data_IF_561961475867
#
_entry.id   IF_561961475867
#
_cell.length_a   1.000
_cell.length_b   1.000
_cell.length_c   1.000
_cell.angle_alpha   90.00
_cell.angle_beta   90.00
_cell.angle_gamma   90.00
#
_symmetry.space_group_name_H-M   'P 1'
#
loop_
_entity.id
_entity.type
_entity.pdbx_description
1 polymer ?
#
# COMPACT_ATOMS: atom_id res chain seq x y z
N UNK A 1 -3.20 19.70 -24.62
CA UNK A 1 -2.07 20.61 -24.06
C UNK A 1 -2.07 19.15 -22.82
N UNK A 2 -1.20 18.30 -22.98
CA UNK A 2 -0.96 17.18 -22.42
C UNK A 2 -0.48 17.41 -20.66
N UNK A 3 -1.36 17.91 -19.49
CA UNK A 3 -1.05 17.79 -18.35
C UNK A 3 -0.04 16.53 -18.49
N UNK A 4 1.20 16.98 -18.05
CA UNK A 4 2.03 15.60 -17.38
C UNK A 4 2.21 15.59 -15.97
N UNK A 5 0.83 14.61 -15.59
CA UNK A 5 0.83 14.02 -14.69
C UNK A 5 2.33 13.37 -14.54
N UNK A 6 3.15 13.73 -13.58
CA UNK A 6 4.27 13.01 -13.29
C UNK A 6 3.88 11.49 -12.37
N UNK A 7 3.60 10.57 -13.03
CA UNK A 7 3.61 9.15 -12.53
C UNK A 7 4.91 9.39 -11.90
N UNK A 8 4.82 8.69 -10.01
CA UNK A 8 5.85 8.62 -9.56
C UNK A 8 7.29 7.47 -10.36
N UNK A 9 7.91 8.21 -10.55
CA UNK A 9 8.70 6.78 -11.37
C UNK A 9 8.78 5.67 -10.92
N UNK A 10 8.35 4.42 -11.35
CA UNK A 10 8.35 3.12 -10.40
C UNK A 10 9.62 2.97 -10.15
N UNK A 11 9.52 2.72 -9.02
CA UNK A 11 10.96 1.86 -8.02
C UNK A 11 11.62 3.16 -7.40
N UNK A 12 10.76 4.59 -7.02
CA UNK A 12 12.08 5.49 -6.40
C UNK A 12 11.51 5.28 -5.05
N UNK A 13 10.23 4.61 -4.36
CA UNK A 13 10.11 4.07 -3.10
C UNK A 13 11.22 3.40 -2.11
N UNK A 14 10.95 3.38 -0.91
CA UNK A 14 11.73 2.49 0.19
C UNK A 14 11.04 0.56 0.04
N UNK A 15 12.02 0.26 0.01
CA UNK A 15 11.89 -1.57 -0.05
C UNK A 15 11.24 -1.56 0.99
N UNK A 16 10.08 -2.33 1.09
CA UNK A 16 9.03 -3.17 2.22
C UNK A 16 10.27 -3.31 3.27
N UNK A 17 10.76 -4.10 3.57
CA UNK A 17 11.86 -4.06 4.89
C UNK A 17 11.66 -2.76 5.31
N UNK A 18 12.37 -1.88 4.50
CA UNK A 18 13.23 -0.87 4.72
C UNK A 18 12.11 0.46 5.56
N UNK A 19 10.94 0.23 5.09
CA UNK A 19 9.62 1.10 5.41
C UNK A 19 9.05 0.32 6.42
N UNK A 20 8.93 -0.78 6.98
CA UNK A 20 8.93 -1.56 7.84
C UNK A 20 9.58 -2.40 8.54
N UNK A 21 10.52 -1.84 8.81
CA UNK A 21 11.40 -2.57 9.86
C UNK A 21 11.00 -3.80 10.66
N UNK A 22 9.98 -4.08 11.38
CA UNK A 22 9.22 -5.00 12.49
C UNK A 22 9.24 -6.24 11.31
N UNK A 23 9.19 -6.06 10.08
CA UNK A 23 8.68 -6.84 9.25
C UNK A 23 9.24 -8.51 9.29
N UNK A 24 8.89 -9.71 8.84
CA UNK A 24 9.95 -10.74 8.86
C UNK A 24 10.23 -10.43 7.28
N UNK A 25 11.80 -10.80 7.72
CA UNK A 25 12.33 -10.45 6.20
C UNK A 25 12.22 -12.00 5.36
N UNK A 26 12.12 -12.92 6.10
CA UNK A 26 11.78 -14.39 5.44
C UNK A 26 10.82 -14.48 4.77
N UNK A 27 9.59 -14.12 5.02
CA UNK A 27 8.46 -14.18 4.38
C UNK A 27 8.48 -12.84 3.46
N UNK A 28 9.06 -11.58 3.33
CA UNK A 28 9.20 -11.09 1.93
C UNK A 28 10.13 -11.65 1.00
N UNK A 29 11.15 -11.94 1.46
CA UNK A 29 11.72 -12.64 0.97
C UNK A 29 11.37 -14.10 -0.30
N UNK A 30 10.54 -14.82 0.38
CA UNK A 30 9.72 -15.92 -0.18
C UNK A 30 8.72 -15.27 -1.37
N UNK A 31 7.93 -14.28 -0.81
CA UNK A 31 7.23 -13.41 -1.80
C UNK A 31 7.60 -12.60 -3.09
N UNK A 32 8.99 -12.20 -2.61
CA UNK A 32 9.72 -11.33 -3.94
C UNK A 32 10.17 -12.50 -4.74
N UNK A 33 10.88 -13.41 -4.33
CA UNK A 33 10.92 -14.89 -5.08
C UNK A 33 9.92 -15.52 -5.76
N UNK A 34 8.84 -15.26 -5.15
CA UNK A 34 7.52 -15.73 -6.06
C UNK A 34 7.32 -14.77 -7.08
N UNK A 35 7.22 -13.60 -6.96
CA UNK A 35 6.44 -12.66 -8.05
C UNK A 35 7.29 -12.61 -8.89
N UNK A 36 9.01 -12.06 -8.65
CA UNK A 36 10.02 -12.30 -9.97
C UNK A 36 9.72 -13.65 -10.57
N UNK A 37 9.45 -15.02 -10.18
CA UNK A 37 9.39 -16.24 -10.61
C UNK A 37 7.80 -16.02 -11.86
N UNK A 38 7.18 -15.10 -11.55
CA UNK A 38 6.14 -15.12 -12.21
C UNK A 38 6.08 -13.91 -13.08
N UNK A 39 7.04 -13.33 -13.39
CA UNK A 39 7.31 -12.27 -14.22
C UNK A 39 5.66 -10.57 -13.63
N UNK A 40 5.49 -10.99 -12.37
CA UNK A 40 4.52 -9.81 -12.75
C UNK A 40 5.40 -8.36 -11.54
N UNK A 41 5.31 -7.45 -12.82
CA UNK A 41 5.85 -6.28 -12.11
C UNK A 41 5.09 -5.57 -10.98
N UNK A 42 4.02 -5.37 -10.74
CA UNK A 42 2.84 -4.91 -9.82
C UNK A 42 2.32 -5.81 -8.51
N UNK A 43 2.27 -5.55 -7.58
CA UNK A 43 1.32 -6.56 -6.32
C UNK A 43 1.27 -5.74 -4.87
N UNK A 44 -0.27 -5.77 -4.87
CA UNK A 44 -0.56 -5.79 -3.14
C UNK A 44 -0.31 -6.46 -2.63
N UNK A 45 0.50 -6.12 -1.36
CA UNK A 45 1.00 -6.63 0.06
C UNK A 45 -0.08 -6.20 0.92
N UNK A 46 -0.95 -7.33 1.25
CA UNK A 46 -1.50 -7.29 2.99
C UNK A 46 -0.96 -6.93 4.02
N UNK A 47 -1.00 -5.58 4.77
CA UNK A 47 -0.25 -5.55 5.81
C UNK A 47 -1.07 -5.45 7.10
N UNK A 48 -2.33 -5.91 7.17
CA UNK A 48 -3.43 -5.50 8.02
C UNK A 48 -4.86 -5.56 7.52
N UNK A 49 -5.45 -6.42 8.81
CA UNK A 49 -6.67 -6.02 8.46
C UNK A 49 -7.87 -6.57 9.55
N UNK A 50 -8.69 -5.55 9.51
CA UNK A 50 -10.06 -5.62 11.02
C UNK A 50 -11.26 -5.25 9.98
N UNK A 51 -11.79 -7.34 10.14
CA UNK A 51 -12.58 -7.71 9.93
C UNK A 51 -14.57 -7.16 10.29
N UNK A 52 -14.36 -6.64 11.62
CA UNK A 52 -15.35 -5.66 12.09
C UNK A 52 -15.77 -4.69 11.78
N UNK A 53 -14.02 -3.74 11.10
CA UNK A 53 -14.58 -2.64 10.29
C UNK A 53 -14.84 -2.67 9.11
N UNK A 54 -14.67 -3.86 8.42
CA UNK A 54 -14.24 -3.38 6.66
C UNK A 54 -13.03 -2.89 6.30
N UNK A 55 -11.90 -2.83 7.83
CA UNK A 55 -10.89 -2.50 6.21
C UNK A 55 -9.84 -3.13 6.23
N UNK A 56 -8.79 -3.22 5.21
CA UNK A 56 -7.92 -3.82 4.63
C UNK A 56 -6.60 -2.59 4.68
N UNK A 57 -5.10 -2.79 5.03
CA UNK A 57 -4.09 -2.16 5.10
C UNK A 57 -3.33 -3.28 3.85
N UNK A 58 -2.61 -2.00 2.50
CA UNK A 58 -1.95 -2.64 1.58
C UNK A 58 -0.59 -1.65 1.29
N UNK A 59 0.15 -2.34 1.33
CA UNK A 59 1.14 -1.69 0.56
C UNK A 59 1.23 -1.78 -1.38
N UNK A 60 1.31 -1.14 -1.90
CA UNK A 60 1.58 -1.02 -2.96
C UNK A 60 2.76 -1.15 -3.44
N UNK A 61 3.54 -2.17 -4.84
CA UNK A 61 4.68 -2.32 -4.46
C UNK A 61 4.99 -2.57 -6.08
N UNK A 62 5.93 -1.86 -6.31
CA UNK A 62 6.71 -2.41 -7.83
C UNK A 62 7.53 -3.48 -7.24
N UNK A 63 8.05 -4.46 -8.50
CA UNK A 63 8.79 -5.78 -8.10
C UNK A 63 9.96 -5.37 -9.05
N UNK A 64 11.36 -4.62 -8.25
CA UNK A 64 12.23 -3.99 -9.00
C UNK A 64 12.89 -5.50 -9.17
N UNK A 65 14.10 -5.13 -9.43
CA UNK A 65 15.84 -6.11 -9.35
C UNK A 65 15.87 -6.82 -8.22
N UNK A 66 15.50 -5.66 -6.94
CA UNK A 66 16.14 -6.07 -5.75
C UNK A 66 15.00 -6.32 -4.67
N UNK A 67 13.93 -6.00 -4.68
CA UNK A 67 13.02 -6.26 -3.96
C UNK A 67 12.09 -5.36 -4.00
N UNK A 68 10.85 -5.49 -3.15
CA UNK A 68 9.11 -4.93 -3.13
C UNK A 68 9.42 -3.70 -2.59
N UNK A 69 9.29 -2.61 -3.79
CA UNK A 69 9.86 -1.36 -3.55
C UNK A 69 8.73 -0.81 -3.39
N UNK A 70 8.34 -0.07 -2.32
CA UNK A 70 6.76 0.55 -2.44
C UNK A 70 6.66 1.97 -2.79
N UNK A 71 5.09 2.07 -3.32
CA UNK A 71 4.97 2.89 -4.36
C UNK A 71 3.78 3.86 -3.08
N UNK A 72 3.30 3.38 -2.81
CA UNK A 72 2.15 3.66 -1.69
C UNK A 72 1.65 2.85 -0.86
N UNK A 73 1.27 3.51 0.45
CA UNK A 73 0.26 2.76 1.41
C UNK A 73 -1.28 2.95 1.37
N UNK A 74 -2.18 1.83 0.80
CA UNK A 74 -3.45 2.04 0.88
C UNK A 74 -3.92 1.55 2.17
N UNK A 75 -5.24 2.75 2.62
CA UNK A 75 -6.30 1.38 3.24
C UNK A 75 -7.72 1.67 2.83
N UNK A 76 -8.16 0.39 2.62
CA UNK A 76 -9.55 0.26 1.86
C UNK A 76 -10.59 0.04 2.66
N UNK A 77 -11.69 0.95 2.88
CA UNK A 77 -12.44 0.68 3.90
C UNK A 77 -13.78 0.27 3.21
N UNK A 78 -14.14 -0.62 3.19
CA UNK A 78 -15.87 -1.40 2.20
C UNK A 78 -17.33 -1.37 3.51
N UNK A 79 -17.82 -0.57 3.54
CA UNK A 79 -18.90 -0.41 4.31
C UNK A 79 -20.22 1.05 4.21
N UNK A 80 -21.11 0.87 4.74
CA UNK A 80 -22.20 1.39 4.77
C UNK A 80 -21.54 2.72 5.64
N UNK A 81 -21.03 2.87 6.64
CA UNK A 81 -20.89 3.98 7.35
C UNK A 81 -18.83 4.67 6.92
N UNK A 82 -18.82 4.82 6.12
CA UNK A 82 -17.54 5.55 5.44
C UNK A 82 -17.80 7.42 6.19
N UNK A 83 -16.73 7.42 7.18
CA UNK A 83 -16.91 8.70 7.35
C UNK A 83 -15.73 9.35 6.41
N UNK A 84 -15.89 10.91 5.92
CA UNK A 84 -15.22 11.67 5.86
C UNK A 84 -13.79 12.39 6.37
N UNK A 85 -13.85 12.26 7.65
CA UNK A 85 -13.07 12.40 8.24
C UNK A 85 -11.78 12.01 8.30
N UNK A 86 -11.77 11.03 7.28
CA UNK A 86 -10.47 10.75 7.31
C UNK A 86 -9.58 11.58 5.51
N UNK A 87 -10.36 12.09 4.99
CA UNK A 87 -9.78 12.87 4.02
C UNK A 87 -9.32 13.81 4.93
N UNK A 88 -9.14 14.44 5.82
CA UNK A 88 -8.36 15.85 6.16
C UNK A 88 -7.25 15.23 7.12
N UNK A 89 -6.65 14.27 6.93
CA UNK A 89 -5.69 13.78 7.43
C UNK A 89 -4.64 14.53 6.76
N UNK A 90 -3.35 15.03 7.26
CA UNK A 90 -2.20 14.86 6.40
C UNK A 90 -1.51 13.89 6.14
N UNK A 91 -1.41 12.81 6.79
CA UNK A 91 -1.27 11.29 6.31
C UNK A 91 -2.14 11.09 4.59
N UNK A 92 -2.45 11.25 4.65
CA UNK A 92 -3.35 11.02 3.25
C UNK A 92 -3.61 11.81 1.88
N UNK A 93 -2.88 11.68 0.93
CA UNK A 93 -2.34 11.99 -0.25
C UNK A 93 -3.02 12.08 -0.92
N UNK A 94 -4.21 10.88 -1.09
CA UNK A 94 -5.19 10.71 -2.03
C UNK A 94 -6.39 9.76 -1.30
N UNK A 95 -7.64 10.49 -1.91
CA UNK A 95 -8.65 9.79 -1.18
C UNK A 95 -9.74 9.66 -2.16
N UNK A 96 -10.03 8.30 -2.40
CA UNK A 96 -11.12 8.14 -3.44
C UNK A 96 -12.36 6.95 -2.80
N UNK A 97 -13.22 7.25 -3.45
CA UNK A 97 -14.29 6.32 -3.48
C UNK A 97 -14.68 5.17 -4.13
N UNK A 98 -14.51 3.90 -4.18
CA UNK A 98 -14.45 3.31 -5.13
C UNK A 98 -15.88 2.07 -4.91
N UNK A 99 -16.57 1.48 -5.82
CA UNK A 99 -17.69 0.69 -5.74
C UNK A 99 -18.25 0.16 -4.03
N UNK A 100 -18.39 1.06 -3.38
CA UNK A 100 -18.57 1.70 -2.13
C UNK A 100 -17.35 1.39 -1.06
N UNK A 101 -16.25 1.55 -1.47
CA UNK A 101 -15.13 1.44 -0.88
C UNK A 101 -14.65 2.70 -0.84
N UNK A 102 -14.00 3.27 0.78
CA UNK A 102 -13.30 4.78 0.95
C UNK A 102 -11.67 4.05 0.55
N UNK A 103 -11.15 4.37 -0.09
CA UNK A 103 -9.68 4.27 -0.41
C UNK A 103 -8.80 5.52 -0.50
N UNK A 104 -7.69 4.88 0.86
CA UNK A 104 -7.21 6.38 1.47
C UNK A 104 -5.51 6.01 1.04
N UNK A 105 -4.66 6.68 0.11
CA UNK A 105 -3.48 6.28 0.13
C UNK A 105 -2.34 7.00 0.59
N UNK A 106 -1.27 6.88 1.15
CA UNK A 106 -0.90 7.53 1.59
C UNK A 106 1.47 7.37 1.19
N UNK A 107 1.97 8.22 0.36
CA UNK A 107 3.43 7.73 -0.26
C UNK A 107 3.96 7.72 0.68
N UNK A 108 5.05 6.86 0.60
CA UNK A 108 5.56 5.95 1.21
C UNK A 108 6.69 6.82 2.20
N UNK A 109 7.07 8.35 1.74
CA UNK A 109 8.34 9.34 2.30
C UNK A 109 7.12 10.28 2.78
N UNK A 110 7.72 10.82 3.65
CA UNK A 110 8.59 10.21 4.66
C UNK A 110 7.93 9.22 5.74
N UNK A 111 9.20 8.21 5.79
CA UNK A 111 8.45 7.00 6.59
C UNK A 111 7.18 7.41 7.86
N UNK A 112 7.97 8.35 8.73
CA UNK A 112 7.44 8.83 9.81
C UNK A 112 5.93 9.16 9.11
N UNK A 113 5.02 9.24 8.19
CA UNK A 113 3.59 9.92 7.74
C UNK A 113 3.10 8.60 7.21
N UNK A 114 3.84 7.39 7.00
CA UNK A 114 3.01 6.20 7.32
C UNK A 114 2.75 5.92 8.25
N UNK A 115 4.19 5.34 9.17
CA UNK A 115 3.42 4.92 10.68
C UNK A 115 2.43 6.15 11.34
N UNK A 116 2.30 6.99 11.15
CA UNK A 116 0.92 8.04 11.56
C UNK A 116 0.04 7.58 10.82
N UNK A 117 0.00 7.46 9.65
CA UNK A 117 -1.40 6.39 9.08
C UNK A 117 -1.94 5.21 9.29
N UNK A 118 -1.13 4.65 9.67
CA UNK A 118 -1.24 3.33 10.14
C UNK A 118 -2.17 3.69 11.55
N UNK A 119 -0.85 4.16 12.30
CA UNK A 119 -1.71 4.27 13.90
C UNK A 119 -3.44 5.05 14.11
N UNK A 120 -3.39 5.71 12.90
CA UNK A 120 -4.50 6.68 12.95
C UNK A 120 -6.29 5.51 12.48
N UNK A 121 -5.27 4.54 11.75
CA UNK A 121 -6.31 3.27 11.50
C UNK A 121 -6.33 2.39 12.50
N UNK A 122 -5.83 2.26 13.28
CA UNK A 122 -5.72 1.57 14.63
C UNK A 122 -4.75 0.53 14.60
N UNK A 123 -4.03 0.62 13.41
CA UNK A 123 -2.85 -0.74 13.25
C UNK A 123 -1.58 -0.02 14.05
N UNK A 124 -0.80 -0.94 14.26
CA UNK A 124 1.01 -0.83 15.02
C UNK A 124 1.81 -1.12 13.34
N UNK A 125 3.09 -1.18 13.12
CA UNK A 125 3.99 -1.14 12.86
C UNK A 125 3.65 -2.92 12.18
N UNK A 126 3.34 -2.78 10.89
CA UNK A 126 3.38 -4.46 10.31
C UNK A 126 4.33 -5.52 10.66
N UNK A 127 3.92 -7.07 10.79
CA UNK A 127 5.62 -7.65 11.87
C UNK A 127 5.50 -8.66 10.42
N UNK A 128 4.23 -8.86 9.60
CA UNK A 128 4.35 -10.20 9.05
C UNK A 128 3.33 -9.75 7.63
N UNK A 129 3.55 -10.33 6.45
CA UNK A 129 3.06 -10.18 5.41
C UNK A 129 1.59 -11.37 5.21
N UNK A 130 0.43 -10.54 5.37
CA UNK A 130 -0.94 -11.19 6.14
C UNK A 130 -1.45 -12.63 4.36
N UNK A 131 -0.70 -11.81 3.31
CA UNK A 131 -1.10 -11.94 1.82
C UNK A 131 -1.15 -11.17 0.91
N UNK A 132 -1.09 -11.37 -0.44
CA UNK A 132 -1.04 -10.58 -1.27
C UNK A 132 -2.20 -10.58 -2.59
N UNK A 133 -2.30 -9.70 -3.30
CA UNK A 133 -2.94 -9.59 -4.43
C UNK A 133 -2.05 -9.00 -5.80
N UNK A 134 -1.84 -9.95 -7.01
CA UNK A 134 -1.24 -9.29 -7.76
C UNK A 134 -2.19 -8.23 -8.62
N UNK A 135 -1.41 -7.33 -9.18
CA UNK A 135 -2.45 -6.10 -10.04
C UNK A 135 -1.55 -6.23 -11.59
N UNK A 136 -2.96 -6.15 -12.15
CA UNK A 136 -2.40 -6.12 -14.03
C UNK A 136 -1.94 -5.00 -14.08
N UNK A 137 -1.16 -3.98 -15.33
CA UNK A 137 -0.77 -3.32 -15.21
C UNK A 137 -1.46 -2.01 -15.75
N UNK A 138 -2.79 -2.12 -15.89
CA UNK A 138 -3.69 -0.89 -16.11
C UNK A 138 -4.78 -1.05 -14.78
N UNK A 139 -4.63 -1.60 -13.48
CA UNK A 139 -5.26 -1.16 -12.61
C UNK A 139 -4.37 0.04 -11.67
N UNK A 140 -3.17 0.24 -11.95
CA UNK A 140 -2.55 1.35 -11.05
C UNK A 140 -2.82 2.86 -11.88
N UNK A 141 -3.49 2.77 -13.11
CA UNK A 141 -4.07 3.51 -14.00
C UNK A 141 -5.40 4.28 -13.57
N UNK A 142 -6.05 3.83 -12.62
CA UNK A 142 -7.60 4.50 -12.25
C UNK A 142 -7.87 5.22 -10.65
#
# INVERSE_FOLDING_TARGET
MVRGDLEPTPGAGPCLEDLFKGMNGDDVAELFSTLVNKEHNYVEVLLGKDEKRGLEVYARCFVSLRCLEVIEVVAELCGRDVSLEPFEWPEVDKAEVLNECLRLSSRPEPPLKVHRFLMQLGFGEPQEVLGYRVVEEGEFEA
#
